data_IF_982249508482
#
_entry.id   IF_982249508482
#
_cell.length_a   1.000
_cell.length_b   1.000
_cell.length_c   1.000
_cell.angle_alpha   90.00
_cell.angle_beta   90.00
_cell.angle_gamma   90.00
#
_symmetry.space_group_name_H-M   'P 1'
#
loop_
_entity.id
_entity.type
_entity.pdbx_description
1 polymer ?
#
# COMPACT_ATOMS: atom_id res chain seq x y z
N UNK A 1 -10.11 -29.75 3.62
CA UNK A 1 -8.80 -28.90 3.77
C UNK A 1 -9.34 -27.64 3.45
N UNK A 2 -9.66 -26.98 2.57
CA UNK A 2 -9.77 -26.28 2.17
C UNK A 2 -10.16 -24.42 3.18
N UNK A 3 -11.26 -25.03 4.14
CA UNK A 3 -11.44 -24.54 4.88
C UNK A 3 -10.94 -23.78 6.38
N UNK A 4 -9.84 -24.70 6.32
CA UNK A 4 -8.55 -24.19 7.45
C UNK A 4 -7.79 -23.46 7.19
N UNK A 5 -7.20 -23.99 5.91
CA UNK A 5 -6.11 -22.50 5.25
C UNK A 5 -6.70 -21.45 4.98
N UNK A 6 -8.39 -20.97 4.57
CA UNK A 6 -9.02 -19.86 4.31
C UNK A 6 -9.18 -18.99 5.84
N UNK A 7 -9.25 -19.65 6.78
CA UNK A 7 -9.90 -19.55 8.03
C UNK A 7 -8.05 -18.71 8.97
N UNK A 8 -7.35 -19.63 8.19
CA UNK A 8 -5.94 -18.92 8.81
C UNK A 8 -5.63 -18.07 8.31
N UNK A 9 -5.68 -17.69 6.61
CA UNK A 9 -5.74 -16.37 5.86
C UNK A 9 -6.23 -15.51 6.39
N UNK A 10 -7.62 -15.84 6.58
CA UNK A 10 -8.42 -14.82 7.21
C UNK A 10 -7.79 -13.89 8.41
N UNK A 11 -7.07 -15.27 9.38
CA UNK A 11 -7.23 -14.75 10.45
C UNK A 11 -5.70 -14.28 10.61
N UNK A 12 -4.49 -14.27 9.79
CA UNK A 12 -3.70 -13.64 9.05
C UNK A 12 -3.56 -12.57 9.09
N UNK A 13 -4.90 -12.52 8.34
CA UNK A 13 -5.18 -10.86 6.83
C UNK A 13 -6.17 -10.28 7.98
N UNK A 14 -6.80 -10.28 9.51
CA UNK A 14 -7.32 -9.54 10.48
C UNK A 14 -6.15 -9.26 11.27
N UNK A 15 -5.39 -10.17 11.54
CA UNK A 15 -4.05 -9.98 12.68
C UNK A 15 -3.64 -8.81 12.18
N UNK A 16 -3.08 -9.12 11.09
CA UNK A 16 -1.98 -7.72 10.52
C UNK A 16 -2.83 -6.54 10.43
N UNK A 17 -4.29 -6.46 9.74
CA UNK A 17 -4.76 -5.21 9.76
C UNK A 17 -5.00 -4.48 11.65
N UNK A 18 -5.24 -5.35 11.98
CA UNK A 18 -5.61 -5.12 14.04
C UNK A 18 -3.87 -4.57 14.63
N UNK A 19 -3.01 -5.63 14.24
CA UNK A 19 -1.98 -5.20 14.84
C UNK A 19 -1.50 -3.78 14.23
N UNK A 20 -1.56 -3.54 12.85
CA UNK A 20 -1.05 -2.34 11.71
C UNK A 20 -1.88 -1.22 12.32
N UNK A 21 -3.29 -0.97 12.95
CA UNK A 21 -4.10 -0.28 13.45
C UNK A 21 -3.56 0.20 14.64
N UNK A 22 -3.51 -0.63 15.66
CA UNK A 22 -2.62 -0.44 17.12
C UNK A 22 -1.41 0.13 16.91
N UNK A 23 -0.31 -0.68 16.41
CA UNK A 23 1.20 -0.25 16.08
C UNK A 23 1.62 0.86 15.62
N UNK A 24 0.94 1.33 14.40
CA UNK A 24 1.03 2.37 13.54
C UNK A 24 0.41 4.02 13.74
N UNK A 25 -0.94 3.60 13.72
CA UNK A 25 -1.93 5.12 13.99
C UNK A 25 -2.39 4.81 15.62
N UNK A 26 -2.16 3.80 16.54
CA UNK A 26 -2.71 4.68 17.68
C UNK A 26 -2.22 5.34 18.17
N UNK A 27 -1.29 6.25 18.30
CA UNK A 27 -0.49 7.68 18.24
C UNK A 27 -0.89 8.78 17.41
N UNK A 28 -1.89 8.34 16.26
CA UNK A 28 -2.47 9.23 14.85
C UNK A 28 -3.40 10.77 15.77
N UNK A 29 -3.95 9.76 16.53
CA UNK A 29 -5.02 10.94 17.27
C UNK A 29 -4.00 11.75 18.31
N UNK A 30 -3.08 11.62 19.03
CA UNK A 30 -2.44 12.52 19.66
C UNK A 30 -1.30 13.12 18.62
N UNK A 31 -0.96 13.48 17.44
CA UNK A 31 -0.33 14.09 16.39
C UNK A 31 -0.77 15.19 16.53
N UNK A 32 -0.13 15.95 16.92
CA UNK A 32 -0.45 17.68 16.30
C UNK A 32 -0.71 18.20 15.07
N UNK A 33 -1.81 19.33 14.81
CA UNK A 33 -1.77 19.28 13.33
C UNK A 33 -0.60 19.92 12.65
N UNK A 34 -0.11 19.89 11.52
CA UNK A 34 1.11 20.72 10.90
C UNK A 34 0.71 22.14 11.14
N UNK A 35 1.22 23.09 11.39
CA UNK A 35 0.99 24.79 11.63
C UNK A 35 1.49 24.33 9.43
N UNK A 36 1.52 26.02 9.20
CA UNK A 36 1.62 26.23 7.82
C UNK A 36 2.81 26.08 7.66
N UNK A 37 3.85 26.47 8.24
CA UNK A 37 5.19 26.32 8.08
C UNK A 37 6.11 24.95 8.30
N UNK A 38 5.63 24.60 8.89
CA UNK A 38 5.92 22.80 9.03
C UNK A 38 5.65 22.13 7.77
N UNK A 39 3.75 22.33 7.23
CA UNK A 39 3.38 21.82 6.40
C UNK A 39 4.16 22.34 5.45
N UNK A 40 4.31 23.85 4.95
CA UNK A 40 5.37 24.19 3.64
C UNK A 40 6.65 23.79 3.51
N UNK A 41 7.17 23.32 4.75
CA UNK A 41 8.70 22.53 4.73
C UNK A 41 9.12 21.08 4.66
N UNK A 42 7.77 20.28 4.83
CA UNK A 42 7.35 19.11 4.45
C UNK A 42 6.85 18.85 3.12
N UNK A 43 6.35 19.67 2.46
CA UNK A 43 6.48 19.76 0.89
C UNK A 43 7.36 19.70 0.15
N UNK A 44 8.25 21.36 0.27
CA UNK A 44 9.13 21.77 0.13
C UNK A 44 10.65 20.85 -0.15
N UNK A 45 11.03 19.99 1.00
CA UNK A 45 11.43 18.90 1.59
C UNK A 45 11.36 17.47 0.47
N UNK A 46 10.49 17.62 0.19
CA UNK A 46 9.61 16.19 -0.26
C UNK A 46 10.38 15.48 -1.71
N UNK A 47 11.17 15.03 -1.80
CA UNK A 47 12.35 14.70 -3.01
C UNK A 47 11.77 14.29 -3.71
N UNK A 48 10.43 13.76 -3.73
CA UNK A 48 9.31 13.12 -4.79
C UNK A 48 8.70 14.16 -5.20
N UNK A 49 8.40 15.32 -4.50
CA UNK A 49 7.96 17.29 -4.98
C UNK A 49 9.55 17.76 -5.67
N UNK A 50 10.23 18.24 -4.68
CA UNK A 50 11.21 18.92 -5.75
C UNK A 50 11.64 18.27 -6.79
N UNK A 51 12.23 17.11 -7.50
CA UNK A 51 11.82 16.24 -8.40
C UNK A 51 11.04 16.37 -9.27
N UNK A 52 9.90 16.78 -9.11
CA UNK A 52 9.11 16.51 -10.32
C UNK A 52 8.52 17.49 -11.21
N UNK A 53 8.76 17.95 -12.67
CA UNK A 53 9.00 18.63 -13.62
C UNK A 53 8.06 20.09 -13.22
N UNK A 54 6.71 19.23 -12.37
CA UNK A 54 5.77 20.68 -12.36
C UNK A 54 5.69 20.65 -10.80
N UNK A 55 4.91 21.63 -10.09
CA UNK A 55 4.99 21.85 -8.45
C UNK A 55 3.92 22.27 -8.36
N UNK A 56 2.82 21.65 -9.20
CA UNK A 56 1.21 21.04 -9.09
C UNK A 56 0.88 19.88 -9.14
N UNK A 57 0.03 19.59 -7.83
CA UNK A 57 -0.31 18.17 -8.59
C UNK A 57 -1.93 17.92 -8.85
N UNK A 58 -1.05 18.03 -10.50
CA UNK A 58 -2.07 17.67 -11.28
C UNK A 58 -2.90 16.29 -11.58
N UNK A 59 -3.62 16.56 -12.32
CA UNK A 59 -4.11 14.67 -12.12
C UNK A 59 -3.36 13.87 -12.95
N UNK A 60 -2.21 14.32 -13.46
CA UNK A 60 -1.89 13.28 -14.10
C UNK A 60 -0.53 12.70 -13.22
N UNK A 61 -0.72 13.29 -12.17
CA UNK A 61 0.37 12.73 -10.97
C UNK A 61 -0.32 11.56 -10.39
N UNK A 62 -1.48 11.79 -9.91
CA UNK A 62 -2.63 10.93 -9.37
C UNK A 62 -2.57 9.81 -10.53
N UNK A 63 -3.13 10.20 -11.64
CA UNK A 63 -2.68 8.69 -12.38
C UNK A 63 -1.94 8.25 -12.61
N UNK A 64 -0.50 8.75 -12.74
CA UNK A 64 1.04 7.86 -12.72
C UNK A 64 0.98 7.29 -11.29
N UNK A 65 0.79 7.94 -10.27
CA UNK A 65 0.17 6.93 -9.26
C UNK A 65 -0.62 5.93 -9.04
N UNK A 66 -1.51 5.99 -9.64
CA UNK A 66 -2.54 4.81 -9.93
C UNK A 66 -2.29 3.59 -10.94
N UNK A 67 -1.45 4.35 -11.85
CA UNK A 67 -0.54 3.51 -13.54
C UNK A 67 0.28 2.78 -12.28
N UNK A 68 1.29 3.34 -11.24
CA UNK A 68 2.39 2.42 -11.07
C UNK A 68 1.58 1.35 -10.19
N UNK A 69 0.72 1.83 -9.63
CA UNK A 69 -0.40 0.29 -8.05
C UNK A 69 -0.85 -0.67 -9.78
N UNK A 70 -1.41 -0.12 -10.37
CA UNK A 70 -1.70 -0.76 -11.73
C UNK A 70 -0.85 -1.94 -12.16
N UNK A 71 0.63 -1.51 -12.28
CA UNK A 71 1.69 -2.02 -13.07
C UNK A 71 2.20 -3.14 -11.62
N UNK A 72 1.44 -2.63 -10.39
CA UNK A 72 2.66 -3.72 -9.30
C UNK A 72 1.34 -4.92 -9.30
N UNK A 73 -0.15 -4.38 -9.28
CA UNK A 73 -0.92 -5.15 -9.41
C UNK A 73 -0.58 -6.36 -10.41
N UNK A 74 -0.43 -5.94 -11.34
CA UNK A 74 -0.59 -6.71 -13.02
C UNK A 74 1.11 -7.99 -12.46
N UNK A 75 2.19 -7.37 -11.62
CA UNK A 75 3.09 -8.09 -11.84
C UNK A 75 2.68 -9.07 -10.60
N UNK A 76 2.03 -8.63 -9.60
CA UNK A 76 1.41 -9.73 -8.63
C UNK A 76 0.74 -10.48 -9.05
N UNK A 77 -0.37 -10.40 -10.33
CA UNK A 77 -0.95 -11.86 -10.94
C UNK A 77 0.26 -12.16 -11.83
N UNK A 78 1.08 -11.65 -12.60
CA UNK A 78 2.28 -12.62 -13.17
C UNK A 78 2.69 -13.61 -12.03
N UNK A 79 2.94 -12.96 -10.89
CA UNK A 79 3.82 -14.00 -9.85
C UNK A 79 3.01 -15.21 -9.38
N UNK A 80 1.87 -14.81 -9.24
CA UNK A 80 0.60 -15.61 -8.50
C UNK A 80 0.19 -16.73 -9.27
N UNK A 81 0.15 -16.44 -10.55
CA UNK A 81 -0.27 -17.47 -12.04
C UNK A 81 0.73 -17.86 -12.61
N UNK A 82 1.78 -17.58 -12.62
CA UNK A 82 3.31 -18.28 -13.47
C UNK A 82 4.21 -18.11 -12.74
N UNK A 83 5.32 -17.70 -11.65
CA UNK A 83 6.13 -17.41 -11.38
C UNK A 83 6.04 -18.75 -10.14
N UNK A 84 4.60 -18.40 -9.29
CA UNK A 84 4.91 -19.57 -8.56
C UNK A 84 4.61 -21.19 -8.82
N UNK A 85 3.51 -21.61 -9.68
CA UNK A 85 3.59 -22.05 -10.57
C UNK A 85 4.57 -23.32 -10.97
N UNK A 86 5.15 -21.98 -11.81
CA UNK A 86 6.69 -22.13 -12.50
C UNK A 86 7.81 -23.06 -11.51
N UNK A 87 7.73 -22.51 -10.55
CA UNK A 87 8.80 -23.19 -9.80
C UNK A 87 8.38 -24.56 -9.09
N UNK A 88 7.33 -25.06 -8.75
CA UNK A 88 7.37 -26.45 -8.71
C UNK A 88 7.00 -27.54 -10.11
N UNK A 89 7.08 -26.84 -11.78
CA UNK A 89 7.50 -27.72 -12.80
C UNK A 89 8.04 -28.98 -12.41
N UNK A 90 9.44 -28.89 -11.84
CA UNK A 90 10.26 -30.39 -11.46
C UNK A 90 9.40 -31.51 -10.94
N UNK A 91 8.26 -30.53 -9.61
CA UNK A 91 7.49 -31.80 -9.09
C UNK A 91 6.26 -32.41 -9.91
N UNK A 92 5.83 -32.05 -10.63
CA UNK A 92 4.59 -32.32 -11.41
C UNK A 92 4.41 -33.64 -11.21
N UNK A 93 5.07 -34.31 -12.10
CA UNK A 93 5.06 -35.87 -11.88
C UNK A 93 5.53 -36.49 -10.79
N UNK A 94 5.44 -36.38 -9.87
CA UNK A 94 5.61 -37.02 -8.15
C UNK A 94 4.48 -37.55 -7.95
N UNK A 95 4.30 -38.15 -7.36
CA UNK A 95 2.58 -38.74 -6.87
C UNK A 95 2.77 -38.24 -5.58
N UNK A 96 3.58 -37.68 -4.92
CA UNK A 96 3.06 -36.84 -3.46
C UNK A 96 3.44 -35.29 -3.72
N UNK A 97 3.15 -35.01 -4.94
CA UNK A 97 2.95 -33.56 -5.18
C UNK A 97 1.54 -33.23 -5.20
N UNK A 98 0.80 -32.29 -4.67
CA UNK A 98 -0.50 -32.11 -4.97
C UNK A 98 -0.82 -30.15 -5.30
N UNK A 99 -2.03 -30.37 -5.81
CA UNK A 99 -2.04 -28.40 -6.73
C UNK A 99 -2.37 -27.77 -4.68
N UNK A 100 -2.81 -28.19 -4.03
CA UNK A 100 -2.99 -27.81 -2.56
C UNK A 100 -1.47 -27.22 -2.10
N UNK A 101 -0.52 -27.23 -2.11
CA UNK A 101 0.51 -27.09 -1.73
C UNK A 101 1.03 -25.40 -2.81
N UNK A 102 0.58 -25.24 -3.82
CA UNK A 102 0.38 -23.38 -3.99
C UNK A 102 0.10 -23.15 -3.19
N UNK A 103 -1.15 -23.11 -2.12
CA UNK A 103 -1.81 -22.50 -1.49
C UNK A 103 -1.05 -21.40 -0.22
N UNK A 104 0.10 -22.33 0.17
CA UNK A 104 1.19 -21.81 0.88
C UNK A 104 2.11 -20.53 0.66
N UNK A 105 3.13 -20.31 -0.99
CA UNK A 105 3.21 -19.97 -1.25
C UNK A 105 2.52 -18.58 -1.70
N UNK A 106 1.44 -19.13 -2.22
CA UNK A 106 0.23 -17.60 -2.93
C UNK A 106 -0.20 -16.84 -1.25
N UNK A 107 -0.54 -17.84 -0.39
CA UNK A 107 -0.98 -17.01 0.66
C UNK A 107 -0.11 -16.09 1.79
N UNK A 108 0.90 -16.91 1.39
CA UNK A 108 2.19 -16.06 2.01
C UNK A 108 2.57 -14.44 1.03
N UNK A 109 2.51 -14.84 -0.10
CA UNK A 109 2.66 -13.89 -0.99
C UNK A 109 1.62 -12.61 -1.37
N UNK A 110 0.40 -12.41 -1.30
CA UNK A 110 -0.95 -12.11 -1.23
C UNK A 110 -1.50 -11.31 0.07
N UNK A 111 -1.04 -12.14 1.71
CA UNK A 111 -1.10 -11.32 2.09
C UNK A 111 -0.28 -10.14 2.84
N UNK A 112 0.94 -10.08 2.20
CA UNK A 112 2.24 -9.03 2.95
C UNK A 112 1.72 -7.96 1.72
N UNK A 113 1.77 -8.49 0.64
CA UNK A 113 1.48 -7.41 -0.47
C UNK A 113 0.01 -6.15 -0.17
N UNK A 114 -0.92 -7.36 0.13
CA UNK A 114 -2.22 -6.31 0.43
C UNK A 114 -2.02 -5.96 1.41
N UNK A 115 -1.41 -5.78 2.85
CA UNK A 115 -0.61 -4.76 3.59
C UNK A 115 0.06 -4.04 3.41
N UNK A 116 1.17 -4.07 2.84
CA UNK A 116 1.59 -3.02 2.12
C UNK A 116 0.46 -2.12 0.92
N UNK A 117 -0.14 -2.26 0.59
CA UNK A 117 -0.91 -2.04 -0.47
C UNK A 117 -1.89 -1.04 0.47
N UNK A 118 -2.52 -1.71 0.97
CA UNK A 118 -3.47 -1.22 2.28
C UNK A 118 -2.51 0.08 3.26
N UNK A 119 -1.35 -0.22 3.80
CA UNK A 119 -0.49 1.03 4.37
C UNK A 119 -0.22 2.13 3.14
N UNK A 120 -0.06 2.04 2.16
CA UNK A 120 0.44 2.72 0.95
C UNK A 120 -0.59 3.56 0.00
N UNK A 121 -1.52 2.73 0.16
CA UNK A 121 -2.59 3.60 -0.84
C UNK A 121 -3.51 4.69 -0.17
N UNK A 122 -3.66 4.54 1.49
CA UNK A 122 -4.26 6.07 1.61
C UNK A 122 -3.09 7.02 2.23
N UNK A 123 -2.53 6.50 2.17
CA UNK A 123 -1.53 8.24 3.07
C UNK A 123 -0.94 9.00 1.48
N UNK A 124 -0.47 8.54 0.86
CA UNK A 124 0.38 9.09 -0.92
C UNK A 124 -1.08 10.30 -1.37
N UNK A 125 -2.39 9.65 -1.99
CA UNK A 125 -3.42 10.06 -1.72
C UNK A 125 -4.30 11.31 -1.26
N UNK A 126 -3.78 10.74 0.29
CA UNK A 126 -4.31 12.05 0.85
C UNK A 126 -3.10 13.23 1.16
N UNK A 127 -2.19 12.63 1.04
CA UNK A 127 -0.88 13.95 1.06
C UNK A 127 -0.83 14.78 -0.35
N UNK A 128 -0.92 13.65 -1.45
CA UNK A 128 -1.25 14.46 -2.35
C UNK A 128 -2.10 15.55 -2.82
N UNK A 129 -3.81 15.12 -2.07
CA UNK A 129 -4.92 15.82 -2.39
C UNK A 129 -4.56 17.46 -1.07
N UNK A 130 -3.62 16.56 0.05
CA UNK A 130 -3.36 18.17 0.95
C UNK A 130 -2.48 19.20 0.40
N UNK A 131 -1.31 18.82 -0.61
CA UNK A 131 -0.52 19.36 -1.31
C UNK A 131 -1.47 20.40 -2.34
N UNK A 132 -2.76 19.48 -3.37
CA UNK A 132 -3.44 20.62 -3.72
C UNK A 132 -3.90 21.42 -3.29
N UNK A 133 -4.73 21.32 -2.30
CA UNK A 133 -5.29 22.42 -1.77
C UNK A 133 -4.37 23.51 -0.85
N UNK A 134 -3.19 23.22 -0.36
CA UNK A 134 -2.07 24.12 -0.38
C UNK A 134 -1.51 25.08 -1.46
N UNK A 135 -1.37 24.50 -2.65
CA UNK A 135 -0.77 24.80 -3.78
C UNK A 135 -2.36 25.63 -4.21
N UNK A 136 -3.36 25.32 -4.23
CA UNK A 136 -4.44 26.87 -4.35
C UNK A 136 -4.90 27.35 -3.63
N UNK A 137 -3.98 27.64 -2.05
CA UNK A 137 -4.60 28.67 -0.97
C UNK A 137 -6.02 28.28 -0.90
N UNK A 138 -6.14 26.78 -0.63
CA UNK A 138 -7.61 26.34 -0.40
C UNK A 138 -7.43 25.53 0.95
N UNK A 139 -6.02 25.55 2.03
CA UNK A 139 -5.82 24.64 3.51
C UNK A 139 -6.04 26.43 4.21
N UNK A 140 -7.04 25.57 5.12
CA UNK A 140 -7.42 26.09 6.69
C UNK A 140 -6.62 25.62 7.52
N UNK A 141 -5.33 26.26 8.08
CA UNK A 141 -4.47 25.91 9.08
C UNK A 141 -5.80 26.59 9.97
N UNK A 142 -5.69 25.78 10.87
CA UNK A 142 -6.72 26.45 12.78
C UNK A 142 -5.53 26.44 12.98
N UNK A 143 -5.66 27.79 13.67
CA UNK A 143 -4.82 28.73 14.64
C UNK A 143 -5.81 27.95 16.01
N UNK A 144 -4.23 27.54 16.71
CA UNK A 144 -4.56 26.88 17.96
C UNK A 144 -4.43 28.77 19.02
N UNK A 145 -5.84 28.44 18.96
CA UNK A 145 -5.75 30.25 20.08
C UNK A 145 -6.01 29.44 21.87
#
# INVERSE_FOLDING_TARGET
MIPIHLAAILFVFIGSIYGFGKLFYSRAKSLVPAGEEQFKEAVESSTFWRKSPDKEPTADKIILYLFVILVLLFALVIVVLFAIPGTFIPYYEHEWFESSMFMVPIGSTIVPISVVLLLFQNNPIRWLLAVRKYKQGKVLFREEK
#
